data_IF_118498475693
#
_entry.id   IF_118498475693
#
_cell.length_a   1.000
_cell.length_b   1.000
_cell.length_c   1.000
_cell.angle_alpha   90.00
_cell.angle_beta   90.00
_cell.angle_gamma   90.00
#
_symmetry.space_group_name_H-M   'P 1'
#
loop_
_entity.id
_entity.type
_entity.pdbx_description
1 polymer ?
#
# COMPACT_ATOMS: atom_id res chain seq x y z
N UNK A 1 -15.83 9.91 9.75
CA UNK A 1 -15.66 8.46 10.21
C UNK A 1 -15.06 8.15 9.18
N UNK A 2 -13.63 7.77 9.73
CA UNK A 2 -13.01 7.21 8.66
C UNK A 2 -13.29 5.34 8.52
N UNK A 3 -13.75 5.19 6.72
CA UNK A 3 -13.92 4.44 6.33
C UNK A 3 -13.15 3.56 6.31
N UNK A 4 -13.04 2.67 6.80
CA UNK A 4 -11.67 1.47 7.58
C UNK A 4 -12.44 0.10 6.12
N UNK A 5 -13.40 0.53 5.40
CA UNK A 5 -13.80 -0.62 3.73
C UNK A 5 -12.47 -0.40 2.72
N UNK A 6 -11.71 1.44 3.16
CA UNK A 6 -11.02 1.10 2.08
C UNK A 6 -9.66 0.59 2.18
N UNK A 7 -9.52 0.10 3.77
CA UNK A 7 -8.24 -1.16 3.95
C UNK A 7 -8.28 -2.39 4.12
N UNK A 8 -9.72 -2.94 3.39
CA UNK A 8 -10.21 -4.35 3.58
C UNK A 8 -9.22 -4.82 2.35
N UNK A 9 -9.44 -6.32 2.15
CA UNK A 9 -8.77 -6.91 1.11
C UNK A 9 -9.14 -8.64 0.93
N UNK A 10 -9.30 -9.30 0.15
CA UNK A 10 -10.06 -10.47 0.45
C UNK A 10 -8.39 -11.29 0.34
N UNK A 11 -7.69 -10.92 -1.08
CA UNK A 11 -6.18 -11.86 -1.24
C UNK A 11 -5.45 -10.50 -1.34
N UNK A 12 -3.98 -11.52 -0.29
CA UNK A 12 -2.43 -10.45 -0.16
C UNK A 12 -2.00 -11.06 -1.54
N UNK A 13 -1.77 -10.68 -2.51
CA UNK A 13 -0.55 -10.88 -3.27
C UNK A 13 0.41 -10.22 -3.87
N UNK A 14 0.99 -9.43 -2.26
CA UNK A 14 2.06 -8.52 -2.30
C UNK A 14 3.24 -9.79 -2.21
N UNK A 15 3.94 -9.74 -3.08
CA UNK A 15 5.53 -10.51 -3.03
C UNK A 15 6.40 -9.49 -2.62
N UNK A 16 7.71 -10.54 -2.36
CA UNK A 16 8.79 -9.89 -1.60
C UNK A 16 9.47 -8.59 -2.79
N UNK A 17 9.54 -7.53 -1.46
CA UNK A 17 9.76 -6.29 -2.18
C UNK A 17 10.99 -6.31 -2.84
N UNK A 18 10.77 -6.01 -4.17
CA UNK A 18 12.00 -5.05 -5.15
C UNK A 18 11.93 -3.82 -5.44
N UNK A 19 12.92 -2.99 -6.00
CA UNK A 19 12.93 -2.02 -6.56
C UNK A 19 11.59 -1.21 -7.51
N UNK A 20 11.19 -2.07 -8.44
CA UNK A 20 9.94 -1.99 -9.08
C UNK A 20 8.69 -1.84 -8.11
N UNK A 21 8.66 -2.84 -7.09
CA UNK A 21 7.81 -3.04 -5.98
C UNK A 21 7.62 -1.89 -5.50
N UNK A 22 9.03 -1.01 -5.24
CA UNK A 22 8.83 -0.02 -4.00
C UNK A 22 8.49 0.74 -4.66
N UNK A 23 8.58 1.18 -6.03
CA UNK A 23 8.20 2.18 -7.05
C UNK A 23 6.85 2.45 -7.25
N UNK A 24 6.02 1.44 -7.53
CA UNK A 24 4.80 1.26 -7.47
C UNK A 24 3.78 1.47 -6.44
N UNK A 25 4.59 1.50 -5.28
CA UNK A 25 4.04 1.64 -3.71
C UNK A 25 4.31 2.90 -3.79
N UNK A 26 5.11 3.97 -4.10
CA UNK A 26 5.04 5.23 -4.25
C UNK A 26 4.03 6.00 -5.42
N UNK A 27 4.21 5.56 -6.30
CA UNK A 27 3.06 5.64 -7.38
C UNK A 27 1.70 5.59 -7.00
N UNK A 28 1.54 4.46 -6.16
CA UNK A 28 -0.29 4.40 -6.01
C UNK A 28 -0.37 5.59 -5.10
N UNK A 29 0.62 5.65 -4.06
CA UNK A 29 0.37 7.01 -3.07
C UNK A 29 0.33 8.32 -3.73
N UNK A 30 1.10 8.26 -4.27
CA UNK A 30 0.79 9.43 -5.25
C UNK A 30 -0.06 10.04 -6.20
N UNK A 31 -0.81 9.04 -6.83
CA UNK A 31 -1.87 8.65 -7.47
C UNK A 31 -2.88 9.17 -6.83
N UNK A 32 -2.92 8.64 -5.31
CA UNK A 32 -4.18 9.27 -4.14
C UNK A 32 -4.64 10.71 -3.70
N UNK A 33 -2.97 11.23 -3.45
CA UNK A 33 -2.99 12.20 -2.85
C UNK A 33 -3.30 13.45 -4.26
N UNK A 34 -2.92 12.39 -5.74
CA UNK A 34 -3.39 13.94 -6.49
C UNK A 34 -4.97 13.64 -6.72
N UNK A 35 -5.48 13.07 -5.97
CA UNK A 35 -6.80 13.03 -6.45
C UNK A 35 -7.63 11.69 -7.52
N UNK A 36 -7.05 11.15 -7.89
CA UNK A 36 -7.28 9.85 -8.89
C UNK A 36 -7.98 8.81 -8.39
N UNK A 37 -9.14 8.00 -8.85
CA UNK A 37 -9.82 7.15 -8.27
C UNK A 37 -8.91 5.95 -8.63
N UNK A 38 -9.04 5.17 -8.00
CA UNK A 38 -8.04 3.52 -8.19
C UNK A 38 -9.23 2.61 -8.75
N UNK A 39 -8.54 2.92 -10.13
CA UNK A 39 -9.54 2.01 -11.16
C UNK A 39 -9.28 0.45 -10.64
N UNK A 40 -10.10 -0.51 -10.30
CA UNK A 40 -10.39 -1.48 -10.24
C UNK A 40 -10.93 -1.99 -8.91
N UNK A 41 -11.06 -3.33 -8.51
CA UNK A 41 -11.74 -4.00 -7.02
C UNK A 41 -10.91 -4.25 -6.09
N UNK A 42 -11.09 -4.05 -5.27
CA UNK A 42 -9.63 -4.10 -3.98
C UNK A 42 -10.02 -5.16 -3.12
N UNK A 43 -10.38 -5.84 -3.64
CA UNK A 43 -10.25 -7.53 -3.34
C UNK A 43 -9.33 -8.17 -3.05
N UNK A 44 -7.89 -7.91 -4.18
CA UNK A 44 -6.55 -7.98 -4.10
C UNK A 44 -6.00 -7.06 -3.55
N UNK A 45 -5.31 -6.75 -2.34
CA UNK A 45 -3.84 -6.38 -2.05
C UNK A 45 -2.38 -6.11 -3.20
N UNK A 46 -2.10 -5.25 -3.45
CA UNK A 46 -0.92 -5.05 -4.24
C UNK A 46 0.04 -4.39 -3.64
N UNK A 47 1.41 -4.08 -3.97
CA UNK A 47 2.41 -2.88 -3.23
C UNK A 47 1.25 -1.35 -3.71
N UNK A 48 0.83 -1.45 -4.93
CA UNK A 48 0.49 -0.11 -5.75
C UNK A 48 -0.85 0.01 -4.83
N UNK A 49 -1.73 -0.78 -4.88
CA UNK A 49 -2.89 -0.24 -4.22
C UNK A 49 -2.85 -0.19 -2.76
N UNK A 50 -1.90 -0.93 -1.79
CA UNK A 50 -1.39 -0.57 -0.79
C UNK A 50 -1.32 1.09 -0.67
N UNK A 51 -0.24 1.34 -1.13
CA UNK A 51 0.08 2.57 -1.55
C UNK A 51 -0.93 4.17 -1.57
N UNK A 52 -1.34 3.47 -2.60
CA UNK A 52 -3.27 4.59 -2.60
C UNK A 52 -3.79 4.17 -1.51
N UNK A 53 -4.28 3.11 -1.13
CA UNK A 53 -4.91 3.78 0.11
C UNK A 53 -4.52 4.38 1.32
N UNK A 54 -3.41 3.84 1.26
CA UNK A 54 -2.32 4.81 2.78
C UNK A 54 -2.45 6.35 2.07
N UNK A 55 -1.82 6.51 0.74
CA UNK A 55 -2.36 7.80 0.69
C UNK A 55 -3.68 8.31 0.72
N UNK A 56 -4.50 7.74 0.56
CA UNK A 56 -5.87 8.17 0.86
C UNK A 56 -6.48 8.36 2.50
N UNK A 57 -5.47 7.83 3.31
CA UNK A 57 -5.36 8.01 4.30
C UNK A 57 -4.62 8.92 4.85
N UNK A 58 -3.14 9.50 4.82
CA UNK A 58 -2.60 10.01 4.72
C UNK A 58 -2.14 11.39 4.34
N UNK A 59 -2.90 11.31 3.04
CA UNK A 59 -2.52 11.92 2.34
C UNK A 59 -1.01 12.86 1.53
N UNK A 60 -0.67 14.12 1.57
CA UNK A 60 0.33 14.34 1.28
C UNK A 60 1.92 14.14 2.31
N UNK A 61 2.75 13.47 2.11
CA UNK A 61 3.46 12.96 3.40
C UNK A 61 5.15 12.97 2.34
N UNK A 62 5.82 13.23 3.33
CA UNK A 62 7.24 13.51 2.60
C UNK A 62 7.91 11.84 2.18
N UNK A 63 9.04 11.76 0.85
CA UNK A 63 9.41 10.55 0.16
C UNK A 63 10.03 9.42 1.48
N UNK A 64 10.73 9.50 2.45
CA UNK A 64 11.56 9.09 3.61
C UNK A 64 10.30 8.30 4.24
N UNK A 65 9.26 9.51 4.61
CA UNK A 65 8.49 8.50 5.50
C UNK A 65 7.48 7.53 4.77
N UNK A 66 7.17 7.63 3.49
CA UNK A 66 6.61 6.72 2.63
C UNK A 66 7.44 5.49 2.66
N UNK A 67 8.40 5.11 2.51
CA UNK A 67 9.67 4.53 2.48
C UNK A 67 10.09 3.93 3.69
N UNK A 68 10.13 4.37 5.25
CA UNK A 68 9.90 4.02 6.28
C UNK A 68 8.75 3.42 6.52
N UNK A 69 7.23 3.73 6.15
CA UNK A 69 6.07 2.63 6.36
C UNK A 69 6.23 2.03 5.13
N UNK A 70 6.81 1.91 4.05
CA UNK A 70 6.66 0.57 2.95
C UNK A 70 7.89 -0.94 3.39
N UNK A 71 8.43 0.03 4.21
CA UNK A 71 9.59 -0.88 5.08
C UNK A 71 9.08 -1.72 6.45
N UNK A 72 8.34 -0.89 7.18
CA UNK A 72 7.41 -1.54 8.32
C UNK A 72 6.15 -2.35 7.59
N UNK A 73 5.92 -2.33 6.90
CA UNK A 73 5.15 -3.44 5.86
C UNK A 73 5.42 -4.37 5.27
N UNK A 74 6.91 -4.38 4.95
CA UNK A 74 6.82 -5.35 4.23
C UNK A 74 7.74 -6.24 5.14
N UNK A 75 8.33 -5.76 6.52
CA UNK A 75 8.74 -6.86 7.62
C UNK A 75 7.77 -7.27 8.08
N UNK A 76 6.18 -6.61 8.46
CA UNK A 76 5.09 -7.26 9.04
C UNK A 76 4.16 -8.39 8.14
N UNK A 77 4.41 -8.02 6.49
CA UNK A 77 3.77 -9.39 5.62
C UNK A 77 5.16 -10.33 6.25
N UNK A 78 6.10 -10.40 6.08
CA UNK A 78 7.02 -11.60 6.35
C UNK A 78 6.89 -12.26 7.89
N UNK A 79 6.85 -11.12 8.27
CA UNK A 79 6.26 -11.63 10.14
C UNK A 79 5.20 -12.25 10.19
N UNK A 80 4.32 -12.33 9.49
CA UNK A 80 2.47 -12.64 9.35
C UNK A 80 2.73 -14.27 8.24
N UNK A 81 3.32 -14.05 7.48
CA UNK A 81 4.23 -15.47 6.29
C UNK A 81 5.34 -16.53 7.48
N UNK A 82 5.56 -16.07 8.13
CA UNK A 82 6.10 -17.11 9.27
C UNK A 82 5.69 -17.64 10.03
N UNK A 83 4.20 -17.21 10.53
CA UNK A 83 2.93 -18.07 11.42
C UNK A 83 2.03 -18.34 10.66
N UNK A 84 2.41 -19.74 9.72
CA UNK A 84 1.44 -20.86 9.36
C UNK A 84 2.51 -22.35 9.26
#
# INVERSE_FOLDING_TARGET
MFDLEGLTFEEDERNDLTDGRRRNFKQGWTRAVQGREYEGVLEKLTWNNLGWRLGRLFGPTPDELREEILDWCARQRKSNTGVQ
#
